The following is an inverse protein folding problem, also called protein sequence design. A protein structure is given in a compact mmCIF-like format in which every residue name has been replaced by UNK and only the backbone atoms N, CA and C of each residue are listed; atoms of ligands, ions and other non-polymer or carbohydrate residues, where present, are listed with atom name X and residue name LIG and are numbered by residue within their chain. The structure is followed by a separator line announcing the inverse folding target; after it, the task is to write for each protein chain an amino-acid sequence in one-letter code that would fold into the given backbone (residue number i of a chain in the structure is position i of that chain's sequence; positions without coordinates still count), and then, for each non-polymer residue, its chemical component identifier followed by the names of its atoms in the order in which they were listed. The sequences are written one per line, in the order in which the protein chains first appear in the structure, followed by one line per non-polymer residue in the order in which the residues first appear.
data_IF_818202838004
#
_entry.id   IF_818202838004
#
_cell.length_a   1.000
_cell.length_b   1.000
_cell.length_c   1.000
_cell.angle_alpha   90.00
_cell.angle_beta   90.00
_cell.angle_gamma   90.00
#
_symmetry.space_group_name_H-M   'P 1'
#
loop_
_entity.id
_entity.type
_entity.pdbx_description
1 polymer ?
#
# COMPACT_ATOMS: atom_id res chain seq x y z
N UNK A 1 25.31 -4.20 -12.62
CA UNK A 1 24.25 -3.94 -12.81
C UNK A 1 23.55 -4.17 -11.30
N UNK A 2 22.91 -3.05 -10.76
CA UNK A 2 22.55 -3.19 -9.16
C UNK A 2 21.55 -4.26 -9.04
N UNK A 3 21.19 -4.92 -8.32
CA UNK A 3 20.50 -6.19 -7.58
C UNK A 3 18.85 -5.29 -7.73
N UNK A 4 18.29 -5.48 -8.28
CA UNK A 4 16.79 -4.47 -8.18
C UNK A 4 15.93 -5.58 -7.16
N UNK A 5 15.05 -5.28 -6.02
CA UNK A 5 14.22 -5.73 -5.05
C UNK A 5 13.23 -4.88 -5.35
N UNK A 6 11.80 -5.39 -5.93
CA UNK A 6 10.66 -4.59 -5.77
C UNK A 6 9.84 -5.23 -4.46
N UNK A 7 9.67 -4.11 -3.40
CA UNK A 7 8.87 -4.53 -2.46
C UNK A 7 7.57 -4.44 -2.64
N UNK A 8 6.90 -5.33 -2.86
CA UNK A 8 5.17 -4.68 -3.17
C UNK A 8 5.10 -5.29 -1.93
N UNK A 9 4.22 -4.41 -0.70
CA UNK A 9 3.32 -4.44 0.63
C UNK A 9 2.02 -4.47 0.24
N UNK A 10 1.48 -5.86 0.15
CA UNK A 10 0.24 -6.49 0.44
C UNK A 10 0.21 -6.23 2.11
N UNK A 11 -0.72 -5.13 2.06
CA UNK A 11 -0.95 -4.78 3.38
C UNK A 11 -2.32 -6.00 3.00
N UNK A 12 -2.89 -6.56 3.93
CA UNK A 12 -4.03 -7.17 4.81
C UNK A 12 -4.45 -6.48 5.80
N UNK A 13 -3.94 -5.64 6.56
CA UNK A 13 -4.25 -5.03 7.45
C UNK A 13 -5.45 -4.07 7.81
N UNK A 14 -6.81 -4.61 8.07
CA UNK A 14 -8.23 -4.03 7.84
C UNK A 14 -7.60 -2.95 8.97
N UNK A 15 -6.86 -2.87 9.85
CA UNK A 15 -6.45 -1.59 10.53
C UNK A 15 -4.86 -0.30 10.07
N UNK A 16 -4.61 -1.05 9.02
CA UNK A 16 -3.57 0.08 7.88
C UNK A 16 -3.77 1.35 7.99
N UNK A 17 -4.95 1.89 8.27
CA UNK A 17 -5.01 3.70 8.33
C UNK A 17 -5.82 3.73 9.47
N UNK A 18 -5.80 3.14 11.08
CA UNK A 18 -5.69 3.53 12.06
C UNK A 18 -4.95 4.63 12.77
N UNK A 19 -4.98 5.84 12.25
CA UNK A 19 -3.89 6.78 12.47
C UNK A 19 -4.71 7.12 13.95
N UNK A 20 -4.03 7.21 15.19
CA UNK A 20 -4.06 7.58 16.23
C UNK A 20 -4.44 9.47 16.63
N UNK A 21 -4.55 9.91 15.57
CA UNK A 21 -4.47 11.34 15.50
C UNK A 21 -6.35 11.67 15.36
N UNK A 22 -6.68 10.36 14.85
CA UNK A 22 -8.34 11.30 14.75
C UNK A 22 -8.99 9.83 14.57
N UNK A 23 -9.59 9.27 16.05
CA UNK A 23 -10.38 8.14 16.39
C UNK A 23 -12.03 8.11 16.17
N UNK A 24 -12.20 8.99 15.21
CA UNK A 24 -13.68 9.46 14.42
C UNK A 24 -14.00 8.95 13.39
N UNK A 25 -13.05 9.48 12.08
CA UNK A 25 -13.20 10.16 11.05
C UNK A 25 -12.84 8.61 9.62
N UNK A 26 -11.18 7.61 9.96
CA UNK A 26 -10.99 7.10 8.80
C UNK A 26 -11.69 5.86 8.85
N UNK A 27 -12.62 5.50 8.11
CA UNK A 27 -13.42 4.44 8.18
C UNK A 27 -11.61 3.20 7.81
N UNK A 28 -12.08 2.06 8.66
CA UNK A 28 -11.01 1.11 8.87
C UNK A 28 -10.57 -0.07 7.34
N UNK A 29 -11.41 0.12 6.04
CA UNK A 29 -11.33 -0.03 5.03
C UNK A 29 -11.15 1.00 3.86
N UNK A 30 -10.74 0.62 3.08
CA UNK A 30 -10.87 1.27 1.45
C UNK A 30 -11.98 1.67 0.87
N UNK A 31 -13.34 1.03 1.46
CA UNK A 31 -14.93 1.17 0.79
C UNK A 31 -15.40 2.50 0.76
N UNK A 32 -15.57 2.89 -0.71
CA UNK A 32 -16.52 4.26 -0.48
C UNK A 32 -14.70 5.42 -0.57
N UNK A 33 -13.66 5.35 -0.88
CA UNK A 33 -13.01 6.13 -0.58
C UNK A 33 -12.12 6.15 -2.21
N UNK A 34 -12.34 7.55 -2.53
CA UNK A 34 -12.07 8.35 -4.16
C UNK A 34 -11.12 8.98 -4.11
N UNK A 35 -10.50 9.62 -3.01
CA UNK A 35 -9.31 10.62 -3.10
C UNK A 35 -8.25 10.31 -1.97
N UNK A 36 -6.90 10.02 -2.71
CA UNK A 36 -6.02 9.96 -2.01
C UNK A 36 -6.39 10.41 -0.51
N UNK A 37 -5.46 10.06 0.53
CA UNK A 37 -5.53 10.68 1.91
C UNK A 37 -4.82 12.28 1.56
N UNK A 38 -5.11 12.83 1.96
CA UNK A 38 -4.91 14.49 1.80
C UNK A 38 -4.21 15.38 3.21
N UNK A 39 -3.77 14.75 3.90
CA UNK A 39 -3.15 14.93 5.27
C UNK A 39 -1.80 15.71 5.35
N UNK A 40 -1.31 17.02 4.95
CA UNK A 40 -0.40 17.29 5.14
C UNK A 40 1.10 17.33 6.32
N UNK A 41 0.62 16.04 6.40
CA UNK A 41 1.63 15.32 7.38
C UNK A 41 2.96 14.57 6.90
N UNK A 42 3.98 14.65 6.86
CA UNK A 42 5.31 13.81 6.35
C UNK A 42 5.15 12.13 7.05
N UNK A 43 4.30 12.31 8.09
CA UNK A 43 4.10 10.85 8.79
C UNK A 43 3.52 9.77 8.05
N UNK A 44 3.50 8.65 8.10
CA UNK A 44 2.99 7.61 7.73
C UNK A 44 1.72 7.41 7.93
N UNK A 45 0.85 7.34 6.99
CA UNK A 45 -0.97 7.39 7.44
C UNK A 45 -1.70 6.58 8.38
N UNK A 46 -0.87 5.60 8.86
CA UNK A 46 -0.63 4.28 9.67
C UNK A 46 -0.01 4.14 10.69
N UNK A 47 0.21 2.81 11.26
CA UNK A 47 1.00 2.05 11.64
C UNK A 47 2.21 1.59 10.61
N UNK A 48 3.31 2.38 10.63
CA UNK A 48 4.37 1.84 9.69
C UNK A 48 4.81 0.06 9.78
N UNK A 49 5.10 -0.71 8.79
CA UNK A 49 4.81 -2.18 8.97
C UNK A 49 6.55 -2.32 9.56
N UNK A 50 6.59 -3.03 10.88
CA UNK A 50 7.79 -3.39 11.47
C UNK A 50 8.63 -4.36 10.24
N UNK A 51 7.83 -4.70 9.50
CA UNK A 51 9.26 -6.04 8.15
C UNK A 51 9.49 -5.19 7.85
N UNK A 52 9.16 -3.81 7.35
CA UNK A 52 9.78 -2.77 7.17
C UNK A 52 11.41 -2.30 7.15
N UNK A 53 11.31 -2.89 8.58
CA UNK A 53 12.84 -2.74 9.26
C UNK A 53 13.23 -3.97 9.21
N UNK A 54 13.28 -5.41 9.35
CA UNK A 54 13.64 -6.40 9.03
C UNK A 54 13.68 -6.29 7.31
N UNK A 55 13.63 -5.77 6.27
CA UNK A 55 14.14 -5.61 4.77
C UNK A 55 15.56 -4.34 4.88
N UNK A 56 15.27 -3.51 5.78
CA UNK A 56 16.58 -2.66 5.69
C UNK A 56 17.50 -3.04 6.56
N UNK A 57 17.39 -3.64 7.53
CA UNK A 57 18.34 -4.44 8.26
C UNK A 57 18.98 -5.73 7.47
N UNK A 58 18.34 -6.36 6.64
CA UNK A 58 18.70 -7.69 5.95
C UNK A 58 19.70 -6.91 4.53
N UNK A 59 18.87 -6.14 3.80
CA UNK A 59 19.65 -5.66 2.54
C UNK A 59 20.90 -4.41 3.63
N UNK A 60 21.15 -3.79 4.41
CA UNK A 60 22.47 -3.79 4.91
C UNK A 60 23.58 -4.40 5.19
N UNK A 61 22.66 -5.71 5.69
CA UNK A 61 24.14 -6.64 5.84
C UNK A 61 24.38 -7.46 4.98
N UNK A 62 23.86 -7.11 3.68
CA UNK A 62 24.50 -8.03 2.34
C UNK A 62 25.58 -7.94 2.13
N UNK A 63 26.88 -8.57 1.84
CA UNK A 63 27.61 -8.24 1.05
C UNK A 63 27.66 -7.41 -0.39
N UNK A 64 26.46 -7.53 -1.12
CA UNK A 64 26.20 -6.67 -2.70
C UNK A 64 24.96 -5.80 -2.16
N UNK A 65 24.74 -5.31 -1.44
CA UNK A 65 23.50 -4.76 -1.12
C UNK A 65 22.38 -4.66 -2.29
N UNK A 66 21.05 -5.01 -2.41
CA UNK A 66 20.31 -4.92 -2.92
C UNK A 66 19.47 -3.36 -3.40
N UNK A 67 19.27 -2.81 -4.40
CA UNK A 67 18.88 -1.88 -4.54
C UNK A 67 17.10 -1.74 -3.83
N UNK A 68 16.56 -1.13 -2.52
CA UNK A 68 15.66 -1.28 -2.49
C UNK A 68 14.60 0.07 -3.06
N UNK A 69 13.48 -0.33 -3.80
CA UNK A 69 12.36 0.65 -4.26
C UNK A 69 11.46 0.51 -3.48
N UNK A 70 11.68 1.56 -2.22
CA UNK A 70 10.67 1.94 -1.05
C UNK A 70 9.20 2.68 -1.49
N UNK A 71 8.43 2.18 -2.00
CA UNK A 71 7.19 2.21 -1.98
C UNK A 71 5.95 2.23 -1.21
N UNK A 72 6.16 2.43 0.42
CA UNK A 72 5.81 2.04 1.10
C UNK A 72 5.02 3.44 1.41
N UNK A 73 5.19 4.35 1.90
CA UNK A 73 5.09 5.44 1.86
C UNK A 73 3.69 5.87 0.66
N UNK A 74 4.24 6.20 -0.54
CA UNK A 74 3.70 6.97 -1.27
C UNK A 74 2.13 5.86 -1.31
N UNK A 75 2.46 4.22 -1.49
CA UNK A 75 1.26 3.45 -1.35
C UNK A 75 0.29 3.62 -0.17
N UNK A 76 0.67 3.96 0.70
CA UNK A 76 -0.21 4.00 2.14
C UNK A 76 -1.46 5.21 2.31
N UNK A 77 -0.87 6.27 1.50
CA UNK A 77 -1.42 7.31 0.76
C UNK A 77 -2.48 6.95 0.17
N UNK A 78 -2.64 5.79 -1.11
CA UNK A 78 -3.31 5.62 -2.17
C UNK A 78 -4.55 4.86 -1.75
N UNK A 79 -5.57 5.41 -0.91
CA UNK A 79 -6.15 3.88 -0.33
C UNK A 79 -7.63 4.20 -1.15
N UNK A 80 -7.81 5.48 -1.82
CA UNK A 80 -8.44 5.19 -3.31
C UNK A 80 -8.12 4.09 -4.35
N UNK A 81 -7.09 3.53 -4.59
CA UNK A 81 -6.89 2.79 -5.49
C UNK A 81 -7.07 1.51 -5.61
N UNK A 82 -7.69 1.11 -4.37
CA UNK A 82 -8.10 -0.50 -4.14
C UNK A 82 -9.34 -0.82 -4.82
N UNK A 83 -9.33 -2.30 -5.02
CA UNK A 83 -10.77 -2.76 -5.95
C UNK A 83 -12.14 -2.79 -4.58
N UNK A 84 -11.98 -2.72 -3.52
CA UNK A 84 -12.79 -2.93 -2.60
C UNK A 84 -13.51 -4.23 -3.03
N UNK A 85 -14.80 -3.78 -3.03
CA UNK A 85 -16.00 -4.55 -3.04
C UNK A 85 -16.40 -5.10 -5.00
N UNK A 86 -15.03 -4.44 -5.41
CA UNK A 86 -15.02 -4.72 -6.86
C UNK A 86 -14.19 -5.94 -7.45
N UNK A 87 -13.25 -6.41 -6.56
CA UNK A 87 -12.56 -7.64 -6.57
C UNK A 87 -13.06 -8.79 -7.14
N UNK A 88 -12.49 -9.69 -7.81
CA UNK A 88 -13.24 -11.15 -8.03
C UNK A 88 -14.29 -11.23 -8.43
N UNK A 89 -14.84 -12.41 -7.57
CA UNK A 89 -16.13 -12.54 -7.93
C UNK A 89 -17.30 -12.87 -6.46
N UNK A 90 -17.48 -11.90 -5.66
CA UNK A 90 -17.77 -11.57 -4.42
C UNK A 90 -19.69 -12.11 -4.87
N UNK A 91 -20.00 -12.76 -4.13
CA UNK A 91 -21.65 -12.89 -4.51
C UNK A 91 -22.66 -11.84 -3.76
N UNK A 92 -23.69 -11.22 -3.90
CA UNK A 92 -24.46 -10.53 -3.65
C UNK A 92 -24.74 -9.71 -2.52
N UNK A 93 -24.53 -11.41 -1.39
CA UNK A 93 -24.59 -10.97 -0.04
C UNK A 93 -22.83 -10.73 0.56
N UNK A 94 -21.73 -10.68 0.12
CA UNK A 94 -21.02 -10.43 0.45
C UNK A 94 -20.58 -8.83 -0.05
N UNK A 95 -21.13 -8.31 -1.51
CA UNK A 95 -21.15 -6.73 -1.50
C UNK A 95 -21.89 -5.79 -0.86
N UNK A 96 -22.18 -6.00 -0.06
CA UNK A 96 -23.18 -5.64 0.52
C UNK A 96 -22.95 -5.25 2.00
N UNK A 97 -21.82 -6.02 2.22
CA UNK A 97 -20.95 -6.17 3.56
C UNK A 97 -19.52 -5.62 3.45
N UNK A 98 -19.34 -5.05 2.90
CA UNK A 98 -18.00 -4.45 2.62
C UNK A 98 -16.95 -4.32 3.30
N UNK A 99 -17.70 -4.40 4.75
CA UNK A 99 -16.32 -4.84 6.18
C UNK A 99 -15.64 -5.80 6.17
N UNK A 100 -16.42 -6.99 5.63
CA UNK A 100 -15.35 -8.33 5.91
C UNK A 100 -14.74 -8.51 4.21
N UNK A 101 -15.80 -7.72 2.98
CA UNK A 101 -15.83 -7.87 2.05
C UNK A 101 -14.70 -7.64 1.06
N UNK A 102 -14.38 -6.43 1.30
CA UNK A 102 -13.74 -5.19 0.53
C UNK A 102 -12.34 -5.69 0.25
N UNK A 103 -12.06 -6.09 -0.88
CA UNK A 103 -10.37 -6.16 -1.44
C UNK A 103 -9.82 -4.68 -1.00
N UNK A 104 -8.76 -4.41 0.26
CA UNK A 104 -7.69 -3.28 0.46
C UNK A 104 -6.91 -4.17 0.29
N UNK A 105 -6.23 -5.02 -0.30
CA UNK A 105 -4.86 -5.35 -0.37
C UNK A 105 -4.42 -5.71 -1.74
N UNK A 106 -5.16 -5.79 -2.39
CA UNK A 106 -4.65 -5.42 -4.21
C UNK A 106 -5.02 -3.95 -4.95
N UNK A 107 -4.71 -3.77 -5.60
CA UNK A 107 -4.69 -2.67 -6.52
C UNK A 107 -5.75 -2.61 -8.28
N UNK A 108 -6.33 -1.59 -8.35
CA UNK A 108 -6.65 -1.39 -9.24
C UNK A 108 -6.15 -1.48 -10.63
N UNK A 109 -6.15 -1.63 -11.63
CA UNK A 109 -5.51 -1.56 -13.04
C UNK A 109 -6.34 -0.56 -13.75
N UNK A 110 -5.55 0.56 -14.48
CA UNK A 110 -4.41 1.42 -14.23
C UNK A 110 -4.67 1.81 -12.97
N UNK A 111 -3.60 2.24 -12.30
CA UNK A 111 -3.60 2.27 -10.79
C UNK A 111 -2.25 2.57 -10.72
N UNK A 112 -2.37 2.57 -9.04
CA UNK A 112 -0.93 2.70 -8.37
C UNK A 112 0.22 1.86 -8.85
N UNK A 113 0.28 0.57 -9.46
CA UNK A 113 1.15 0.16 -10.01
C UNK A 113 1.77 0.73 -10.67
N UNK A 114 1.36 1.33 -11.96
CA UNK A 114 1.83 1.97 -12.98
C UNK A 114 2.95 2.97 -12.59
N UNK A 115 2.32 3.71 -11.58
CA UNK A 115 3.74 4.54 -10.63
C UNK A 115 4.79 3.56 -10.17
N UNK A 116 4.66 2.49 -9.98
CA UNK A 116 5.52 1.65 -9.48
C UNK A 116 6.44 1.54 -10.30
N UNK A 117 6.01 1.13 -11.87
CA UNK A 117 6.50 0.10 -12.57
C UNK A 117 6.92 1.87 -13.36
N UNK A 118 6.72 3.18 -13.43
CA UNK A 118 7.53 4.09 -13.60
C UNK A 118 9.08 4.51 -13.08
N UNK A 119 8.52 4.50 -11.55
CA UNK A 119 9.61 4.37 -10.42
C UNK A 119 10.66 3.47 -10.85
N UNK A 120 10.32 2.63 -11.15
CA UNK A 120 12.06 1.08 -11.22
C UNK A 120 11.87 1.53 -12.52
N UNK A 121 11.53 1.43 -13.25
CA UNK A 121 12.34 1.77 -15.04
C UNK A 121 12.99 3.42 -15.03
N UNK A 122 12.61 4.24 -14.08
CA UNK A 122 13.80 5.16 -13.47
C UNK A 122 14.68 4.73 -13.34
N UNK A 123 14.57 3.73 -12.26
CA UNK A 123 15.61 3.56 -11.11
C UNK A 123 16.90 2.48 -11.77
N UNK A 124 16.38 1.72 -13.34
CA UNK A 124 16.94 1.18 -13.89
C UNK A 124 17.41 1.56 -14.53
N UNK A 125 17.24 2.81 -15.35
CA UNK A 125 18.00 3.25 -16.83
C UNK A 125 18.12 5.14 -16.53
N UNK A 126 18.09 5.25 -15.36
CA UNK A 126 18.48 6.92 -15.09
C UNK A 126 19.08 7.07 -13.45
#
# INVERSE_FOLDING_TARGET
MPKLVGQCLVSRDPNEWNSGVTAGLTTKNCYGETTPITSTGTSYPGVYPEQMRVVDMVIRGMSNPAYLLDITMLSAFRKDARPSIYSGDLNPQQRVNPTYSADCSHWCLPGLPDTWNELFYTTLFY
#
